data_IF_333878370948
#
_entry.id   IF_333878370948
#
_cell.length_a   1.000
_cell.length_b   1.000
_cell.length_c   1.000
_cell.angle_alpha   90.00
_cell.angle_beta   90.00
_cell.angle_gamma   90.00
#
_symmetry.space_group_name_H-M   'P 1'
#
loop_
_entity.id
_entity.type
_entity.pdbx_description
1 polymer ?
#
# COMPACT_ATOMS: atom_id res chain seq x y z
N UNK A 1 -20.46 21.41 43.21
CA UNK A 1 -21.19 21.20 41.90
C UNK A 1 -20.35 21.65 40.67
N UNK A 2 -19.67 22.46 40.88
CA UNK A 2 -17.73 23.15 39.89
C UNK A 2 -17.13 21.95 39.56
N UNK A 3 -17.10 20.67 39.78
CA UNK A 3 -15.89 19.27 39.48
C UNK A 3 -16.28 18.78 38.40
N UNK A 4 -18.06 18.66 38.28
CA UNK A 4 -18.26 18.36 37.04
C UNK A 4 -17.80 18.88 36.03
N UNK A 5 -18.19 19.87 35.81
CA UNK A 5 -18.09 21.27 35.08
C UNK A 5 -16.65 21.21 34.63
N UNK A 6 -15.57 20.94 35.51
CA UNK A 6 -13.75 20.86 35.11
C UNK A 6 -13.97 19.75 34.39
N UNK A 7 -14.26 18.82 35.08
CA UNK A 7 -13.66 17.46 33.78
C UNK A 7 -14.73 17.52 32.84
N UNK A 8 -15.48 17.73 32.41
CA UNK A 8 -16.48 17.54 31.56
C UNK A 8 -15.65 18.48 30.23
N UNK A 9 -14.92 19.67 31.10
CA UNK A 9 -14.10 21.03 29.76
C UNK A 9 -12.50 20.32 29.50
N UNK A 10 -11.89 19.71 30.56
CA UNK A 10 -10.85 19.23 30.64
C UNK A 10 -10.88 17.88 29.30
N UNK A 11 -11.89 17.22 29.71
CA UNK A 11 -12.25 15.68 28.17
C UNK A 11 -12.34 16.34 27.38
N UNK A 12 -13.17 17.35 27.07
CA UNK A 12 -13.33 18.21 25.89
C UNK A 12 -12.28 18.43 25.51
N UNK A 13 -11.37 19.05 25.99
CA UNK A 13 -9.81 19.21 25.71
C UNK A 13 -9.00 18.35 25.48
N UNK A 14 -8.54 17.48 25.75
CA UNK A 14 -8.22 16.29 25.80
C UNK A 14 -8.71 15.89 24.54
N UNK A 15 -10.25 15.55 24.25
CA UNK A 15 -10.40 15.07 22.80
C UNK A 15 -10.03 15.94 21.30
N UNK A 16 -9.89 17.05 21.79
CA UNK A 16 -9.92 18.07 20.72
C UNK A 16 -8.07 17.75 20.28
N UNK A 17 -7.27 17.68 21.45
CA UNK A 17 -5.98 17.44 21.15
C UNK A 17 -5.47 16.28 20.68
N UNK A 18 -6.41 15.31 21.40
CA UNK A 18 -6.12 13.75 20.18
C UNK A 18 -6.69 13.69 18.90
N UNK A 19 -7.64 14.65 18.37
CA UNK A 19 -8.21 14.56 17.47
C UNK A 19 -7.02 14.99 16.20
N UNK A 20 -6.63 16.77 17.05
CA UNK A 20 -5.21 17.45 16.32
C UNK A 20 -4.14 16.46 16.30
N UNK A 21 -3.95 15.58 16.69
CA UNK A 21 -2.49 14.82 17.20
C UNK A 21 -2.67 13.98 15.89
N UNK A 22 -3.86 13.47 16.03
CA UNK A 22 -5.11 11.90 14.85
C UNK A 22 -4.59 12.97 13.53
N UNK A 23 -5.16 13.67 13.43
CA UNK A 23 -5.14 14.50 11.92
C UNK A 23 -3.63 15.01 11.73
N UNK A 24 -3.09 15.76 12.20
CA UNK A 24 -1.28 16.00 12.68
C UNK A 24 -0.50 14.81 11.86
N UNK A 25 -1.04 13.52 12.38
CA UNK A 25 -0.40 12.56 12.13
C UNK A 25 -0.80 11.98 10.93
N UNK A 26 -2.04 12.39 10.49
CA UNK A 26 -2.15 11.51 8.85
C UNK A 26 -1.96 12.13 7.90
N UNK A 27 -2.03 13.79 7.92
CA UNK A 27 -1.37 14.78 6.99
C UNK A 27 0.46 14.27 6.75
N UNK A 28 0.77 14.34 8.00
CA UNK A 28 2.17 14.48 7.99
C UNK A 28 2.39 13.07 6.90
N UNK A 29 1.76 11.60 7.31
CA UNK A 29 2.27 10.54 6.79
C UNK A 29 1.77 10.35 4.97
N UNK A 30 0.81 11.15 5.11
CA UNK A 30 0.27 11.53 3.25
C UNK A 30 1.14 12.28 2.70
N UNK A 31 1.40 13.64 3.39
CA UNK A 31 2.84 14.56 2.81
C UNK A 31 3.87 13.43 2.67
N UNK A 32 4.33 12.84 3.53
CA UNK A 32 5.63 12.30 3.44
C UNK A 32 5.63 10.83 2.51
N UNK A 33 4.71 10.53 1.99
CA UNK A 33 4.22 9.33 1.20
C UNK A 33 4.24 10.16 -0.54
N UNK A 34 3.46 11.51 -0.45
CA UNK A 34 3.47 11.89 -0.93
C UNK A 34 4.93 12.81 -2.02
N UNK A 35 5.68 13.09 -1.32
CA UNK A 35 7.48 13.56 -1.41
C UNK A 35 8.13 12.52 -2.12
N UNK A 36 8.07 11.24 -1.46
CA UNK A 36 8.65 10.11 -1.49
C UNK A 36 8.09 9.69 -3.41
N UNK A 37 6.73 8.88 -2.99
CA UNK A 37 6.28 8.63 -4.71
C UNK A 37 7.33 9.61 -5.49
N UNK A 38 6.77 11.45 -5.34
CA UNK A 38 7.84 12.70 -6.81
C UNK A 38 9.07 11.87 -6.73
N UNK A 39 9.47 11.48 -5.74
CA UNK A 39 11.48 11.11 -5.62
C UNK A 39 11.66 9.77 -6.43
N UNK A 40 10.80 8.96 -5.95
CA UNK A 40 10.94 7.56 -6.65
C UNK A 40 10.51 7.71 -8.25
N UNK A 41 9.81 8.52 -8.60
CA UNK A 41 9.50 8.29 -9.96
C UNK A 41 10.37 9.03 -10.61
N UNK A 42 10.99 9.66 -10.18
CA UNK A 42 12.09 11.29 -10.90
C UNK A 42 13.33 9.84 -10.86
N UNK A 43 13.77 9.17 -10.10
CA UNK A 43 14.58 8.23 -9.74
C UNK A 43 14.67 7.34 -11.02
N UNK A 44 13.34 6.88 -10.96
CA UNK A 44 13.27 5.54 -12.15
C UNK A 44 13.47 6.17 -13.68
N UNK A 45 13.02 7.73 -14.14
CA UNK A 45 13.12 8.68 -15.07
C UNK A 45 14.00 8.51 -15.39
N UNK A 46 15.22 8.71 -14.50
CA UNK A 46 16.82 8.57 -14.71
C UNK A 46 17.27 7.57 -14.47
N UNK A 47 17.22 6.76 -14.32
CA UNK A 47 17.52 5.09 -14.13
C UNK A 47 17.04 4.68 -15.86
N UNK A 48 15.94 5.21 -16.42
CA UNK A 48 15.56 4.62 -17.85
C UNK A 48 16.71 5.19 -18.71
N UNK A 49 17.47 5.87 -18.70
CA UNK A 49 18.36 6.29 -19.41
C UNK A 49 19.70 5.17 -20.10
N UNK A 50 19.49 4.20 -18.83
CA UNK A 50 20.52 2.90 -18.93
C UNK A 50 19.44 2.08 -20.00
N UNK A 51 20.01 1.30 -20.82
CA UNK A 51 19.40 0.09 -21.04
C UNK A 51 19.27 -1.38 -20.16
N UNK A 52 20.07 -1.56 -19.74
CA UNK A 52 19.76 -2.23 -18.86
C UNK A 52 18.83 -1.89 -17.66
N UNK A 53 18.66 -1.00 -16.73
CA UNK A 53 17.61 -0.26 -16.26
C UNK A 53 16.40 -0.56 -16.78
N UNK A 54 16.03 -0.01 -18.48
CA UNK A 54 14.91 -0.03 -18.72
C UNK A 54 14.44 -1.48 -19.07
N UNK A 55 15.17 -2.72 -19.53
CA UNK A 55 15.29 -4.12 -18.88
C UNK A 55 14.59 -4.60 -17.96
N UNK A 56 15.20 -4.06 -16.65
CA UNK A 56 15.06 -4.75 -15.55
C UNK A 56 13.68 -3.98 -15.11
N UNK A 57 13.32 -2.50 -15.32
CA UNK A 57 11.86 -2.50 -15.33
C UNK A 57 10.94 -2.96 -15.65
N UNK A 58 11.15 -2.96 -17.09
CA UNK A 58 10.01 -3.62 -18.19
C UNK A 58 9.76 -5.14 -17.32
N UNK A 59 10.84 -5.79 -17.17
CA UNK A 59 10.82 -7.13 -16.33
C UNK A 59 9.80 -7.27 -15.53
N UNK A 60 9.91 -6.42 -14.24
CA UNK A 60 9.58 -6.27 -12.77
C UNK A 60 7.93 -5.62 -13.03
N UNK A 61 7.78 -5.02 -14.17
CA UNK A 61 6.46 -4.51 -14.60
C UNK A 61 5.70 -5.75 -14.90
N UNK A 62 6.25 -6.02 -16.24
CA UNK A 62 5.69 -7.79 -16.38
C UNK A 62 5.26 -8.84 -15.54
N UNK A 63 6.24 -9.13 -14.51
CA UNK A 63 6.26 -10.01 -13.41
C UNK A 63 5.32 -9.72 -12.33
N UNK A 64 5.19 -8.05 -12.15
CA UNK A 64 3.66 -7.76 -11.42
C UNK A 64 4.80 -7.09 -9.77
N UNK A 65 5.93 -7.61 -9.50
CA UNK A 65 6.41 -6.89 -8.86
C UNK A 65 7.40 -5.93 -9.05
N UNK A 66 6.40 -4.73 -9.47
CA UNK A 66 7.05 -3.52 -9.63
C UNK A 66 6.41 -2.71 -8.38
N UNK A 67 7.66 -1.43 -8.36
CA UNK A 67 7.19 -0.67 -7.06
C UNK A 67 6.26 0.09 -6.50
N UNK A 68 4.98 0.27 -7.50
CA UNK A 68 3.59 -0.27 -6.82
C UNK A 68 3.36 -1.21 -6.00
N UNK A 69 3.74 -2.32 -5.94
CA UNK A 69 3.44 -3.48 -5.45
C UNK A 69 3.01 -3.55 -3.97
N UNK A 70 4.04 -2.66 -3.18
CA UNK A 70 3.86 -2.44 -1.79
C UNK A 70 2.83 -1.80 -1.38
N UNK A 71 2.37 -0.13 -2.73
CA UNK A 71 0.77 0.37 -2.43
C UNK A 71 -0.16 -0.23 -2.73
N UNK A 72 -0.10 -1.44 -3.58
CA UNK A 72 -1.03 -1.78 -4.21
C UNK A 72 -1.83 -2.62 -3.19
N UNK A 73 -0.91 -3.52 -1.98
CA UNK A 73 -1.09 -4.31 -1.36
C UNK A 73 -1.44 -3.56 -0.16
N UNK A 74 -0.91 -2.36 0.48
CA UNK A 74 -1.47 -1.37 1.59
C UNK A 74 -2.59 -1.21 1.37
N UNK A 75 -2.99 -0.74 0.06
CA UNK A 75 -4.33 -0.18 -0.10
C UNK A 75 -5.47 -1.25 -0.02
N UNK A 76 -4.93 -2.61 -0.32
CA UNK A 76 -5.72 -4.04 0.28
C UNK A 76 -6.41 -4.22 0.99
N UNK A 77 -5.43 -3.92 2.10
CA UNK A 77 -4.73 -4.50 3.27
C UNK A 77 -6.19 -3.66 4.10
N UNK A 78 -5.68 -2.15 4.05
CA UNK A 78 -6.86 -1.38 3.87
C UNK A 78 -8.15 -1.46 3.94
N UNK A 79 -8.76 -1.54 2.33
CA UNK A 79 -9.86 -2.25 2.07
C UNK A 79 -10.30 -3.62 3.06
N UNK A 80 -9.50 -4.17 3.46
CA UNK A 80 -9.64 -5.78 3.68
C UNK A 80 -9.72 -5.62 5.05
N UNK A 81 -9.63 -4.26 6.27
CA UNK A 81 -9.99 -3.80 7.42
C UNK A 81 -10.91 -3.34 7.59
N UNK A 82 -11.47 -2.12 6.35
CA UNK A 82 -13.15 -1.97 6.82
C UNK A 82 -14.28 -3.27 6.41
N UNK A 83 -13.88 -4.20 6.10
CA UNK A 83 -14.60 -5.08 5.61
C UNK A 83 -15.15 -6.35 6.47
N UNK A 84 -13.75 -6.54 7.17
CA UNK A 84 -13.27 -7.05 8.18
C UNK A 84 -13.65 -6.40 10.02
N UNK A 85 -13.35 -5.32 9.99
CA UNK A 85 -15.08 -4.62 11.22
C UNK A 85 -16.01 -4.73 11.16
N UNK A 86 -16.44 -4.11 9.28
CA UNK A 86 -17.96 -4.62 9.31
C UNK A 86 -18.44 -5.77 9.91
N UNK A 87 -17.82 -6.94 9.28
CA UNK A 87 -18.95 -8.12 9.71
C UNK A 87 -18.07 -8.54 11.57
N UNK A 88 -17.14 -7.50 11.93
CA UNK A 88 -17.22 -7.94 13.70
C UNK A 88 -18.45 -7.07 14.39
N UNK A 89 -19.08 -5.86 13.56
CA UNK A 89 -19.88 -5.29 13.67
C UNK A 89 -20.92 -6.27 13.80
N UNK A 90 -21.33 -6.55 12.49
CA UNK A 90 -22.53 -7.13 12.33
C UNK A 90 -22.61 -8.50 13.21
N UNK A 91 -21.16 -8.87 13.70
CA UNK A 91 -21.25 -10.89 14.46
C UNK A 91 -21.38 -9.79 15.98
N UNK A 92 -21.27 -8.82 16.32
CA UNK A 92 -21.42 -8.16 17.79
C UNK A 92 -23.06 -7.93 17.65
N UNK A 93 -23.54 -7.64 17.09
CA UNK A 93 -25.27 -7.08 16.89
C UNK A 93 -25.86 -9.05 16.61
N UNK A 94 -25.30 -9.73 16.56
CA UNK A 94 -26.50 -10.99 16.09
C UNK A 94 -25.97 -11.76 17.85
N UNK A 95 -24.78 -11.21 18.29
CA UNK A 95 -24.34 -12.36 19.45
C UNK A 95 -25.03 -11.44 20.81
N UNK A 96 -25.20 -10.69 20.70
CA UNK A 96 -26.24 -10.34 21.58
C UNK A 96 -25.60 -9.65 22.95
N UNK A 97 -23.93 -8.83 22.43
CA UNK A 97 -23.41 -8.29 22.86
C UNK A 97 -22.42 -8.91 24.20
N UNK A 98 -22.90 -10.39 24.13
CA UNK A 98 -22.29 -11.12 24.93
C UNK A 98 -21.47 -11.96 24.54
N UNK A 99 -20.79 -12.11 23.33
CA UNK A 99 -19.75 -13.37 22.89
C UNK A 99 -19.04 -12.20 21.31
N UNK A 100 -17.88 -11.87 21.50
CA UNK A 100 -16.88 -11.86 20.79
C UNK A 100 -15.86 -10.64 20.76
N UNK A 101 -14.17 -11.25 20.76
CA UNK A 101 -13.16 -11.20 20.59
C UNK A 101 -13.61 -9.32 20.46
N UNK A 102 -12.82 -8.39 21.10
CA UNK A 102 -12.69 -7.30 22.02
C UNK A 102 -11.44 -6.47 21.65
N UNK A 103 -10.61 -6.63 20.10
CA UNK A 103 -10.03 -5.88 20.26
C UNK A 103 -9.78 -4.24 20.05
N UNK A 104 -9.24 -3.64 21.23
CA UNK A 104 -8.86 -2.13 21.58
C UNK A 104 -7.45 -1.64 21.62
N UNK A 105 -6.96 -1.02 20.60
CA UNK A 105 -6.02 -0.35 20.31
C UNK A 105 -5.77 0.82 21.25
N UNK A 106 -5.72 0.89 22.24
CA UNK A 106 -5.38 2.28 23.13
C UNK A 106 -4.06 2.92 22.92
N UNK A 107 -3.59 4.18 22.85
CA UNK A 107 -2.43 4.90 22.27
C UNK A 107 -1.96 4.83 24.10
N UNK A 108 -2.17 4.73 25.09
CA UNK A 108 -1.76 4.54 26.45
C UNK A 108 -1.72 3.69 26.92
N UNK A 109 -2.17 2.03 26.37
CA UNK A 109 -2.11 0.60 27.25
C UNK A 109 -1.78 -0.25 25.94
N UNK A 110 -1.48 0.02 24.23
CA UNK A 110 -0.84 -0.97 23.70
C UNK A 110 -2.00 -1.56 23.28
N UNK A 111 -2.39 -2.38 22.58
CA UNK A 111 -3.43 -3.87 22.12
C UNK A 111 -4.04 -4.65 23.09
N UNK A 112 -5.06 -4.32 23.64
CA UNK A 112 -5.70 -5.28 24.51
C UNK A 112 -6.14 -6.37 23.83
N UNK A 113 -6.42 -7.15 23.97
CA UNK A 113 -6.91 -8.15 23.58
C UNK A 113 -7.88 -9.06 24.37
N UNK A 114 -9.29 -8.68 24.26
CA UNK A 114 -10.16 -9.26 25.76
C UNK A 114 -11.48 -10.33 24.65
N UNK A 115 -10.99 -11.77 24.93
CA UNK A 115 -12.08 -12.73 24.65
C UNK A 115 -12.90 -12.46 25.88
N UNK A 116 -14.26 -12.25 25.78
CA UNK A 116 -15.07 -12.67 26.79
C UNK A 116 -15.77 -14.08 26.18
N UNK A 117 -15.43 -15.00 27.49
CA UNK A 117 -15.63 -16.33 27.36
C UNK A 117 -16.15 -16.73 26.37
N UNK A 118 -16.10 -17.23 25.40
CA UNK A 118 -16.37 -18.06 24.14
C UNK A 118 -16.07 -19.47 24.43
N UNK A 119 -16.65 -20.42 24.98
CA UNK A 119 -16.56 -21.88 24.84
C UNK A 119 -15.24 -22.47 23.34
N UNK A 120 -14.44 -22.77 23.24
CA UNK A 120 -13.83 -23.08 21.89
C UNK A 120 -13.83 -23.73 21.06
N UNK A 121 -15.56 -24.13 21.04
CA UNK A 121 -16.16 -25.19 20.67
C UNK A 121 -17.11 -24.68 19.67
N UNK A 122 -17.04 -24.79 18.23
CA UNK A 122 -17.34 -24.13 17.01
C UNK A 122 -17.56 -22.52 16.78
N UNK A 123 -16.25 -21.59 16.85
CA UNK A 123 -15.70 -20.85 16.38
C UNK A 123 -15.87 -20.85 14.72
N UNK A 124 -17.22 -20.95 13.92
CA UNK A 124 -17.08 -21.25 12.48
C UNK A 124 -15.97 -20.29 11.46
N UNK A 125 -15.23 -20.76 11.17
CA UNK A 125 -14.10 -19.80 10.47
C UNK A 125 -14.64 -19.67 8.80
N UNK A 126 -15.78 -20.92 8.64
CA UNK A 126 -15.97 -20.24 7.31
C UNK A 126 -16.71 -19.01 6.73
N UNK A 127 -17.47 -17.89 7.80
CA UNK A 127 -18.18 -16.99 7.78
C UNK A 127 -16.59 -15.55 7.47
N UNK A 128 -15.45 -15.84 8.19
CA UNK A 128 -14.63 -14.57 7.76
C UNK A 128 -14.14 -14.54 6.71
N UNK A 129 -14.02 -13.03 6.06
CA UNK A 129 -14.14 -12.51 5.24
C UNK A 129 -12.61 -12.79 4.44
N UNK A 130 -12.44 -13.29 3.06
CA UNK A 130 -10.72 -13.76 3.27
C UNK A 130 -10.41 -12.56 2.30
N UNK A 131 -8.85 -12.33 2.97
CA UNK A 131 -8.02 -11.14 2.14
C UNK A 131 -7.72 -11.60 0.65
N UNK A 132 -8.57 -11.11 -0.15
CA UNK A 132 -8.06 -11.27 -1.76
C UNK A 132 -7.01 -10.44 -2.08
N UNK A 133 -5.76 -11.32 -2.98
CA UNK A 133 -4.69 -10.43 -2.95
C UNK A 133 -5.47 -9.34 -4.60
N UNK A 134 -4.34 -8.35 -4.60
CA UNK A 134 -5.07 -7.35 -5.63
C UNK A 134 -4.82 -7.55 -7.18
N UNK A 135 -5.58 -7.69 -7.99
CA UNK A 135 -5.69 -8.60 -9.36
C UNK A 135 -4.10 -7.92 -9.96
N UNK A 136 -3.57 -8.67 -10.43
CA UNK A 136 -2.47 -7.92 -11.87
C UNK A 136 -2.84 -8.32 -12.84
N UNK A 137 -3.25 -7.62 -13.85
CA UNK A 137 -3.55 -7.48 -15.19
C UNK A 137 -2.84 -7.22 -16.14
N UNK A 138 -2.48 -8.36 -16.84
CA UNK A 138 -1.17 -8.36 -18.19
C UNK A 138 -2.06 -6.98 -19.00
N UNK A 139 -2.86 -7.11 -19.09
CA UNK A 139 -3.60 -6.38 -19.99
C UNK A 139 -3.53 -4.51 -19.54
N UNK A 140 -3.59 -4.53 -18.57
CA UNK A 140 -3.44 -3.12 -17.86
C UNK A 140 -2.15 -2.91 -17.50
N UNK A 141 -1.12 -3.71 -17.36
CA UNK A 141 0.61 -4.04 -17.01
C UNK A 141 0.97 -3.37 -18.68
N UNK A 142 0.38 -3.86 -19.85
CA UNK A 142 0.83 -3.61 -20.70
C UNK A 142 1.26 -2.28 -21.40
N UNK A 143 0.37 -1.41 -20.87
CA UNK A 143 0.18 0.05 -21.15
C UNK A 143 1.21 1.04 -20.11
N UNK A 144 1.54 0.55 -19.30
CA UNK A 144 2.79 1.19 -18.21
C UNK A 144 4.06 0.82 -19.04
N UNK A 145 3.94 -0.57 -19.13
CA UNK A 145 5.69 -0.90 -19.95
C UNK A 145 6.12 -0.46 -21.27
N UNK A 146 4.69 -0.42 -21.77
CA UNK A 146 5.48 0.92 -22.98
C UNK A 146 6.40 1.89 -23.20
N UNK A 147 6.48 2.76 -22.02
CA UNK A 147 7.79 3.47 -22.57
C UNK A 147 9.21 2.49 -22.34
N UNK A 148 9.06 1.67 -21.26
CA UNK A 148 10.51 1.02 -21.22
C UNK A 148 10.54 0.24 -22.66
N UNK A 149 9.85 -0.65 -22.99
CA UNK A 149 10.04 -1.32 -24.72
C UNK A 149 10.46 -0.42 -25.25
N UNK A 150 9.69 0.79 -25.69
CA UNK A 150 10.29 2.04 -26.97
C UNK A 150 11.38 2.20 -26.47
N UNK A 151 11.97 2.75 -25.56
CA UNK A 151 12.99 2.95 -25.08
C UNK A 151 14.13 1.50 -25.49
N UNK A 152 13.58 0.85 -25.11
CA UNK A 152 14.88 -0.37 -25.73
C UNK A 152 14.96 -0.86 -27.15
N UNK A 153 13.77 -0.79 -27.63
CA UNK A 153 13.53 -0.93 -29.06
C UNK A 153 14.99 0.54 -29.70
N UNK A 154 14.73 1.57 -29.28
CA UNK A 154 15.33 2.91 -29.85
C UNK A 154 16.94 2.69 -29.33
N UNK A 155 17.37 1.58 -28.22
CA UNK A 155 18.76 1.06 -27.89
C UNK A 155 19.06 0.36 -29.12
N UNK A 156 18.54 -0.67 -29.36
CA UNK A 156 18.56 -1.79 -30.22
C UNK A 156 19.00 -1.00 -31.59
N UNK A 157 17.83 -0.36 -31.71
CA UNK A 157 18.52 0.60 -33.54
C UNK A 157 19.80 0.82 -33.43
N UNK A 158 19.79 2.49 -31.96
CA UNK A 158 20.95 2.95 -32.45
C UNK A 158 22.32 1.47 -32.06
N UNK A 159 22.37 0.74 -31.48
CA UNK A 159 23.44 0.28 -30.94
C UNK A 159 23.62 -0.68 -32.09
N UNK A 160 22.50 -1.14 -32.82
CA UNK A 160 22.74 -1.74 -34.34
C UNK A 160 23.12 -0.83 -35.42
N UNK A 161 23.16 0.24 -35.30
CA UNK A 161 23.62 1.22 -36.58
C UNK A 161 24.79 1.64 -36.35
N UNK A 162 25.01 1.69 -34.96
CA UNK A 162 26.15 2.17 -34.44
C UNK A 162 27.00 1.26 -35.16
N UNK A 163 26.57 -0.30 -34.77
CA UNK A 163 27.66 -1.63 -35.14
C UNK A 163 27.65 -1.62 -36.33
N UNK A 164 26.90 -1.05 -37.58
CA UNK A 164 26.61 -1.20 -38.82
C UNK A 164 27.73 0.04 -38.71
N UNK A 165 27.35 1.10 -39.02
CA UNK A 165 28.69 2.23 -39.22
C UNK A 165 30.06 2.62 -38.59
N UNK A 166 30.62 1.39 -38.00
CA UNK A 166 31.82 0.77 -37.27
C UNK A 166 32.09 0.00 -38.01
N UNK A 167 31.28 -1.08 -38.71
CA UNK A 167 31.68 -1.89 -39.74
C UNK A 167 32.18 -1.12 -41.20
N UNK A 168 31.50 -0.34 -41.46
CA UNK A 168 31.64 0.59 -42.42
C UNK A 168 33.00 1.49 -42.48
N UNK A 169 33.48 1.82 -41.42
CA UNK A 169 34.54 2.27 -41.34
C UNK A 169 35.69 1.77 -40.87
N UNK A 170 35.41 0.35 -40.74
CA UNK A 170 36.62 -0.52 -40.58
C UNK A 170 37.28 -1.17 -41.88
N UNK A 171 38.44 -0.54 -41.96
CA UNK A 171 39.03 -0.80 -43.13
C UNK A 171 40.18 -1.99 -42.79
N UNK A 172 39.77 -2.98 -43.85
CA UNK A 172 40.45 -4.28 -43.28
C UNK A 172 41.94 -4.90 -44.49
N UNK A 173 42.59 -3.58 -44.32
CA UNK A 173 43.77 -3.44 -45.01
C UNK A 173 45.09 -3.57 -43.87
#
# INVERSE_FOLDING_TARGET
ANMWAWLEEEDAERKKLQQDISEYGRKLQEDFRNRRAIQEQLAFILARFSPASAYQLAAMQLAGNDIDLKTRYEDAMQAYRTIFNDFLDMKRKESGGHSGMRISISSESGINISTGGVDAQSLDLSEVPRFTPPDYLLSRSLGRVMPDLVLLVLFTVLAFAGAFVGFLRYDVR
#
